data_IF_385548056843
#
_entry.id   IF_385548056843
#
_cell.length_a   1.000
_cell.length_b   1.000
_cell.length_c   1.000
_cell.angle_alpha   90.00
_cell.angle_beta   90.00
_cell.angle_gamma   90.00
#
_symmetry.space_group_name_H-M   'P 1'
#
loop_
_entity.id
_entity.type
_entity.pdbx_description
1 polymer ?
#
# COMPACT_ATOMS: atom_id res chain seq x y z
N UNK A 1 -2.20 -27.60 20.89
CA UNK A 1 -2.00 -25.94 21.11
C UNK A 1 -0.51 -25.16 20.58
N UNK A 2 -0.14 -25.54 19.44
CA UNK A 2 1.31 -25.35 19.45
C UNK A 2 1.14 -24.30 18.23
N UNK A 3 0.61 -24.41 16.90
CA UNK A 3 1.29 -23.92 15.52
C UNK A 3 0.67 -22.60 15.50
N UNK A 4 -1.43 -22.59 15.78
CA UNK A 4 -1.99 -21.24 15.89
C UNK A 4 -1.10 -20.43 16.86
N UNK A 5 -0.93 -20.96 17.93
CA UNK A 5 -0.61 -19.68 19.11
C UNK A 5 0.55 -19.15 18.59
N UNK A 6 1.46 -19.91 17.83
CA UNK A 6 2.46 -19.50 17.74
C UNK A 6 2.66 -18.18 16.21
N UNK A 7 2.06 -18.97 15.61
CA UNK A 7 1.85 -18.04 14.23
C UNK A 7 1.39 -16.58 14.53
N UNK A 8 0.30 -16.73 15.46
CA UNK A 8 -0.47 -15.75 15.94
C UNK A 8 0.44 -14.31 16.72
N UNK A 9 0.79 -14.68 17.06
CA UNK A 9 1.96 -14.04 18.10
C UNK A 9 3.37 -13.18 17.14
N UNK A 10 3.24 -14.16 16.22
CA UNK A 10 4.07 -13.16 15.41
C UNK A 10 3.94 -12.76 14.20
N UNK A 11 2.67 -12.95 13.50
CA UNK A 11 2.09 -12.31 12.63
C UNK A 11 1.33 -11.17 13.14
N UNK A 12 0.35 -11.02 14.09
CA UNK A 12 -0.28 -10.71 14.14
C UNK A 12 0.16 -9.22 15.12
N UNK A 13 1.19 -8.79 15.29
CA UNK A 13 1.32 -7.67 15.03
C UNK A 13 1.62 -7.01 13.98
N UNK A 14 2.08 -7.45 12.97
CA UNK A 14 2.32 -6.99 11.38
C UNK A 14 1.16 -6.92 10.30
N UNK A 15 -0.29 -7.22 11.33
CA UNK A 15 -1.31 -7.11 10.39
C UNK A 15 -1.95 -5.36 10.03
N UNK A 16 -1.42 -4.29 10.49
CA UNK A 16 -1.42 -3.22 10.39
C UNK A 16 -0.49 -2.74 9.32
N UNK A 17 0.98 -3.51 9.15
CA UNK A 17 1.63 -3.10 7.96
C UNK A 17 1.12 -3.64 6.60
N UNK A 18 0.68 -4.97 7.10
CA UNK A 18 0.29 -6.26 5.79
C UNK A 18 -0.98 -5.61 5.46
N UNK A 19 -2.10 -4.80 6.06
CA UNK A 19 -3.31 -4.21 5.57
C UNK A 19 -2.81 -2.29 5.04
N UNK A 20 -1.83 -1.59 5.58
CA UNK A 20 -1.53 -0.54 4.92
C UNK A 20 -1.21 -0.85 3.27
N UNK A 21 0.04 -1.86 3.16
CA UNK A 21 0.47 -2.35 2.07
C UNK A 21 -0.35 -2.42 0.90
N UNK A 22 -1.56 -3.63 1.32
CA UNK A 22 -2.59 -4.26 0.49
C UNK A 22 -3.42 -2.88 0.01
N UNK A 23 -3.88 -2.32 0.91
CA UNK A 23 -4.50 -0.97 0.96
C UNK A 23 -4.08 0.34 0.03
N UNK A 24 -2.62 0.44 -0.07
CA UNK A 24 -2.26 1.33 -1.44
C UNK A 24 -1.62 0.86 -2.39
N UNK A 25 -1.58 -0.47 -2.81
CA UNK A 25 -1.66 -1.27 -3.87
C UNK A 25 -3.37 -1.92 -4.51
N UNK A 26 -4.20 -1.67 -3.77
CA UNK A 26 -5.38 -2.18 -4.20
C UNK A 26 -6.69 -0.79 -4.31
N UNK A 27 -5.94 0.02 -3.13
CA UNK A 27 -7.02 1.37 -3.29
C UNK A 27 -8.54 1.08 -2.80
N UNK A 28 -8.88 0.22 -2.33
CA UNK A 28 -10.11 -0.06 -1.75
C UNK A 28 -10.16 -1.19 -0.70
N UNK A 29 -10.69 0.09 0.41
CA UNK A 29 -10.55 -0.62 2.38
C UNK A 29 -11.02 -2.26 2.02
N UNK A 30 -12.05 -2.37 1.08
CA UNK A 30 -13.04 -3.86 1.33
C UNK A 30 -11.90 -4.76 0.68
N UNK A 31 -11.58 -4.11 -0.64
CA UNK A 31 -10.32 -5.47 -1.36
C UNK A 31 -8.81 -5.65 -0.40
N UNK A 32 -8.36 -4.45 0.55
CA UNK A 32 -7.47 -5.00 1.08
C UNK A 32 -7.55 -5.64 2.34
N UNK A 33 -8.64 -5.21 2.28
CA UNK A 33 -9.15 -6.48 4.00
C UNK A 33 -9.21 -7.91 3.58
N UNK A 34 -9.77 -8.49 2.14
CA UNK A 34 -10.04 -9.89 1.79
C UNK A 34 -8.53 -9.96 1.05
N UNK A 35 -7.58 -9.05 0.68
CA UNK A 35 -5.93 -9.40 0.16
C UNK A 35 -5.17 -9.69 1.19
N UNK A 36 -5.44 -9.04 2.53
CA UNK A 36 -4.90 -9.40 3.60
C UNK A 36 -5.43 -10.66 4.13
N UNK A 37 -7.06 -10.84 4.47
CA UNK A 37 -7.53 -12.35 4.82
C UNK A 37 -6.91 -13.01 4.10
N UNK A 38 -6.80 -13.31 2.70
CA UNK A 38 -6.05 -13.94 1.85
C UNK A 38 -4.47 -14.81 2.10
N UNK A 39 -3.88 -13.25 2.21
CA UNK A 39 -2.33 -13.59 2.17
C UNK A 39 -2.48 -14.30 3.96
N UNK A 40 -2.87 -13.88 5.27
CA UNK A 40 -2.81 -14.15 6.12
C UNK A 40 -3.11 -15.99 6.32
N UNK A 41 -4.02 -16.37 5.48
CA UNK A 41 -4.38 -17.87 5.30
C UNK A 41 -3.37 -18.68 4.71
N UNK A 42 -2.43 -18.15 3.76
CA UNK A 42 -1.47 -18.89 3.09
C UNK A 42 -0.04 -18.96 4.13
N UNK A 43 -0.10 -17.53 4.65
CA UNK A 43 1.09 -17.68 5.54
C UNK A 43 0.95 -18.71 6.47
N UNK A 44 -0.05 -18.34 7.23
CA UNK A 44 -0.64 -19.51 8.04
C UNK A 44 0.04 -20.83 7.48
N UNK A 45 -0.55 -21.54 6.58
CA UNK A 45 -0.09 -22.87 5.98
C UNK A 45 1.37 -22.65 5.49
N UNK A 46 2.12 -21.94 5.23
CA UNK A 46 3.45 -21.82 5.09
C UNK A 46 4.11 -21.76 6.06
N UNK A 47 3.85 -21.26 7.34
CA UNK A 47 4.30 -20.66 8.49
C UNK A 47 5.53 -22.12 8.97
N UNK A 48 4.83 -23.40 8.93
CA UNK A 48 6.04 -24.74 9.09
C UNK A 48 7.50 -24.50 8.44
N UNK A 49 7.24 -24.08 7.11
CA UNK A 49 8.68 -24.52 6.38
C UNK A 49 9.14 -22.58 6.19
N UNK A 50 8.66 -21.58 7.14
CA UNK A 50 9.32 -21.12 7.43
C UNK A 50 10.50 -20.85 8.36
N UNK A 51 12.20 -20.30 7.78
CA UNK A 51 12.79 -20.13 8.37
C UNK A 51 14.32 -19.41 8.61
N UNK A 52 13.36 -17.79 8.26
CA UNK A 52 13.77 -16.51 8.34
C UNK A 52 14.10 -16.48 9.65
N UNK A 53 15.01 -15.04 10.09
CA UNK A 53 14.95 -14.52 11.34
C UNK A 53 13.77 -13.31 11.62
N UNK A 54 13.47 -12.61 10.66
CA UNK A 54 12.34 -11.75 11.01
C UNK A 54 10.75 -12.53 10.05
N UNK A 55 9.85 -12.53 10.24
CA UNK A 55 8.36 -12.68 9.82
C UNK A 55 7.86 -11.94 9.33
N UNK A 56 8.53 -10.61 9.52
CA UNK A 56 7.94 -9.26 8.80
C UNK A 56 7.88 -8.97 7.14
N UNK A 57 8.99 -9.26 6.74
CA UNK A 57 9.45 -9.31 4.90
C UNK A 57 9.09 -10.33 4.52
N UNK A 58 8.95 -11.66 5.29
CA UNK A 58 8.13 -12.64 4.66
C UNK A 58 6.68 -11.95 4.32
N UNK A 59 6.31 -12.19 5.43
CA UNK A 59 4.81 -11.91 5.48
C UNK A 59 4.48 -10.55 4.39
N UNK A 60 4.37 -9.63 4.23
CA UNK A 60 4.77 -8.78 3.54
C UNK A 60 5.12 -8.92 2.26
N UNK A 61 5.98 -9.72 1.78
CA UNK A 61 5.91 -10.29 0.73
C UNK A 61 4.60 -10.94 0.28
N UNK A 62 4.18 -12.01 1.16
CA UNK A 62 2.84 -12.42 0.62
C UNK A 62 1.91 -12.05 0.66
N UNK A 63 1.80 -10.81 1.28
CA UNK A 63 0.65 -9.91 1.01
C UNK A 63 0.64 -9.11 -0.40
N UNK A 64 2.00 -8.92 -0.75
CA UNK A 64 2.38 -8.05 -1.88
C UNK A 64 1.38 -9.29 -3.14
N UNK A 65 2.68 -10.22 -3.00
CA UNK A 65 1.90 -11.12 -3.67
C UNK A 65 0.46 -11.71 -4.08
N UNK A 66 -0.14 -11.65 -3.02
CA UNK A 66 -1.46 -11.50 -2.90
C UNK A 66 -2.39 -10.06 -4.01
N UNK A 67 -1.81 -9.19 -3.41
CA UNK A 67 -2.71 -7.74 -4.06
C UNK A 67 -2.30 -7.76 -5.32
N UNK A 68 -0.48 -8.32 -6.03
CA UNK A 68 -0.69 -8.04 -7.73
C UNK A 68 -1.76 -8.99 -8.06
N UNK A 69 -1.58 -10.36 -7.63
CA UNK A 69 -2.50 -10.56 -8.19
C UNK A 69 -4.05 -10.81 -8.16
N UNK A 70 -4.38 -10.26 -7.47
CA UNK A 70 -6.36 -9.60 -6.99
C UNK A 70 -6.17 -8.52 -8.91
N UNK A 71 -4.59 -7.75 -8.53
CA UNK A 71 -4.97 -6.33 -9.75
C UNK A 71 -4.81 -6.88 -11.16
N UNK A 72 -4.11 -8.28 -10.95
CA UNK A 72 -4.29 -8.77 -12.48
C UNK A 72 -5.64 -9.66 -12.89
N UNK A 73 -6.35 -10.05 -11.57
CA UNK A 73 -7.51 -10.71 -12.13
C UNK A 73 -8.66 -9.65 -12.52
N UNK A 74 -8.45 -8.39 -11.52
CA UNK A 74 -9.64 -7.73 -11.99
C UNK A 74 -9.15 -6.43 -13.12
N UNK A 75 -7.53 -6.74 -13.70
CA UNK A 75 -8.01 -6.14 -15.19
C UNK A 75 -8.27 -7.31 -16.24
N UNK A 76 -7.92 -8.55 -15.83
CA UNK A 76 -8.47 -9.41 -16.68
C UNK A 76 -10.23 -9.64 -16.93
N UNK A 77 -10.63 -9.37 -15.55
CA UNK A 77 -12.09 -9.31 -16.02
C UNK A 77 -12.42 -8.06 -16.59
N UNK A 78 -11.74 -7.21 -16.33
CA UNK A 78 -12.12 -5.51 -16.62
C UNK A 78 -12.10 -5.93 -18.24
N UNK A 79 -11.28 -6.36 -18.96
CA UNK A 79 -11.04 -6.50 -20.55
C UNK A 79 -12.17 -7.76 -21.00
N UNK A 80 -12.66 -8.56 -20.16
CA UNK A 80 -13.37 -9.40 -20.79
C UNK A 80 -15.06 -8.88 -20.96
N UNK A 81 -15.15 -7.89 -19.61
CA UNK A 81 -16.54 -6.90 -19.24
C UNK A 81 -16.20 -5.91 -20.54
N UNK A 82 -14.89 -5.10 -20.90
CA UNK A 82 -15.18 -4.41 -22.22
C UNK A 82 -15.33 -4.73 -23.95
N UNK A 83 -15.42 -6.45 -23.92
CA UNK A 83 -16.30 -6.65 -24.87
C UNK A 83 -17.31 -6.66 -24.69
N UNK A 84 -18.11 -6.44 -23.68
CA UNK A 84 -19.65 -6.33 -23.74
C UNK A 84 -20.55 -5.34 -23.06
N UNK A 85 -19.83 -3.99 -22.34
CA UNK A 85 -20.14 -3.01 -21.82
C UNK A 85 -19.22 -1.98 -22.18
N UNK A 86 -19.64 -0.86 -23.28
CA UNK A 86 -18.96 0.36 -23.47
C UNK A 86 -19.93 1.11 -23.03
N UNK A 87 -20.05 1.26 -21.61
CA UNK A 87 -20.50 2.25 -20.63
C UNK A 87 -20.67 2.46 -19.47
N UNK A 88 -19.85 3.80 -18.38
CA UNK A 88 -20.00 3.78 -16.87
C UNK A 88 -19.47 3.11 -16.38
N UNK A 89 -17.95 3.85 -15.60
CA UNK A 89 -17.88 3.66 -14.31
C UNK A 89 -17.24 4.98 -13.75
N UNK A 90 -17.90 5.85 -13.18
CA UNK A 90 -17.64 6.94 -12.38
C UNK A 90 -16.46 6.16 -11.41
N UNK A 91 -15.07 7.05 -11.21
CA UNK A 91 -14.37 6.58 -9.74
C UNK A 91 -15.17 6.38 -8.86
N UNK A 92 -14.98 5.09 -7.90
CA UNK A 92 -15.47 5.08 -6.42
C UNK A 92 -14.40 5.96 -5.72
N UNK A 93 -14.77 7.41 -5.36
CA UNK A 93 -13.38 7.92 -3.87
C UNK A 93 -12.71 7.06 -2.90
N UNK A 94 -11.71 7.06 -2.84
CA UNK A 94 -10.78 6.66 -2.07
C UNK A 94 -11.35 7.15 -0.36
N UNK A 95 -12.19 6.57 0.24
CA UNK A 95 -12.11 6.56 1.77
C UNK A 95 -11.13 7.13 2.48
N UNK A 96 -10.63 8.31 2.77
CA UNK A 96 -9.05 8.75 3.29
C UNK A 96 -9.20 7.79 4.92
N UNK A 97 -8.35 6.93 5.03
CA UNK A 97 -7.78 6.06 6.27
C UNK A 97 -7.21 7.22 7.05
N UNK A 98 -8.09 7.53 8.37
CA UNK A 98 -7.77 8.09 9.61
C UNK A 98 -6.68 7.49 10.31
N UNK A 99 -5.42 7.34 9.63
CA UNK A 99 -3.94 7.11 10.90
C UNK A 99 -4.62 8.33 12.15
N UNK A 100 -4.87 7.54 13.35
CA UNK A 100 -4.82 7.70 14.14
C UNK A 100 -3.46 8.53 14.93
N UNK A 101 -3.79 9.93 15.25
CA UNK A 101 -2.05 10.44 15.46
C UNK A 101 -2.81 11.88 16.71
N UNK A 102 -2.25 11.64 17.38
CA UNK A 102 -2.25 12.33 18.67
C UNK A 102 -2.36 14.25 18.65
N UNK A 103 -3.75 14.48 19.48
CA UNK A 103 -4.20 15.24 19.52
C UNK A 103 -3.25 16.67 19.48
N UNK A 104 -3.37 17.21 17.92
CA UNK A 104 -3.45 18.84 17.62
C UNK A 104 -3.93 19.61 17.91
N UNK A 105 -4.47 20.75 17.87
CA UNK A 105 -5.64 21.78 18.47
C UNK A 105 -6.11 22.47 16.48
N UNK A 106 -7.42 22.71 16.71
CA UNK A 106 -8.75 22.39 15.43
C UNK A 106 -7.83 22.96 14.65
N UNK A 107 -7.09 24.05 14.58
CA UNK A 107 -6.53 24.41 13.14
C UNK A 107 -5.36 24.02 12.79
N UNK A 108 -4.53 23.45 13.33
CA UNK A 108 -3.45 22.65 13.02
C UNK A 108 -4.13 20.88 12.86
N UNK A 109 -5.40 20.65 13.06
CA UNK A 109 -5.93 19.63 12.56
C UNK A 109 -6.74 19.80 11.26
N UNK A 110 -7.26 20.66 10.39
CA UNK A 110 -7.67 21.01 9.52
C UNK A 110 -6.42 21.24 8.58
N UNK A 111 -5.55 21.90 9.09
CA UNK A 111 -4.15 22.12 8.39
C UNK A 111 -3.82 20.59 7.71
N UNK A 112 -3.44 19.88 9.00
CA UNK A 112 -2.78 18.30 8.31
C UNK A 112 -3.82 17.88 7.98
N UNK A 113 -5.05 17.57 7.84
CA UNK A 113 -6.11 17.02 7.02
C UNK A 113 -6.02 16.91 5.61
N UNK A 114 -5.77 18.33 5.26
CA UNK A 114 -5.31 19.02 4.32
C UNK A 114 -4.17 18.43 3.24
N UNK A 115 -3.42 18.23 4.23
CA UNK A 115 -1.93 17.81 3.84
C UNK A 115 -2.04 16.00 3.54
N UNK A 116 -2.77 15.59 4.20
CA UNK A 116 -2.82 14.32 4.26
C UNK A 116 -3.56 14.04 2.89
N UNK A 117 -5.02 14.66 2.97
CA UNK A 117 -5.28 14.50 1.35
C UNK A 117 -4.77 14.71 0.00
N UNK A 118 -4.28 15.63 0.23
CA UNK A 118 -2.86 16.08 -0.52
C UNK A 118 -1.79 14.50 -1.34
N UNK A 119 -1.05 14.63 0.10
CA UNK A 119 -0.17 13.30 0.07
C UNK A 119 -0.85 11.96 -0.31
N UNK A 120 -1.92 11.30 0.17
CA UNK A 120 -2.77 10.56 -0.38
C UNK A 120 -3.29 10.78 -1.74
N UNK A 121 -3.76 11.58 -2.03
CA UNK A 121 -4.16 12.09 -3.13
C UNK A 121 -2.90 11.54 -4.30
N UNK A 122 -1.52 12.40 -4.32
CA UNK A 122 -0.46 12.13 -4.57
C UNK A 122 0.18 10.86 -5.25
N UNK A 123 0.24 10.06 -3.92
CA UNK A 123 0.67 8.76 -3.86
C UNK A 123 -0.31 7.88 -4.45
N UNK A 124 -1.56 8.16 -4.63
CA UNK A 124 -2.97 7.34 -5.57
C UNK A 124 -2.30 7.41 -7.36
N UNK A 125 -1.76 8.28 -7.53
CA UNK A 125 -1.33 8.58 -8.65
C UNK A 125 -0.40 8.10 -9.20
N UNK A 126 0.45 7.67 -8.23
CA UNK A 126 1.77 7.30 -8.72
C UNK A 126 1.42 5.81 -9.22
N UNK A 127 2.87 5.34 -10.09
CA UNK A 127 2.39 3.54 -10.54
C UNK A 127 2.63 2.74 -9.16
N UNK A 128 2.29 1.37 -9.22
CA UNK A 128 1.70 0.92 -8.01
C UNK A 128 3.18 0.30 -7.94
N UNK A 129 4.52 0.19 -8.46
CA UNK A 129 5.63 -0.41 -8.29
C UNK A 129 6.42 0.87 -7.77
N UNK A 130 6.43 2.44 -7.63
CA UNK A 130 6.83 3.32 -7.01
C UNK A 130 6.03 3.43 -5.60
N UNK A 131 4.63 3.31 -5.62
CA UNK A 131 4.07 3.48 -4.54
C UNK A 131 4.60 2.50 -3.35
N UNK A 132 4.71 1.20 -3.68
CA UNK A 132 5.28 0.06 -2.65
C UNK A 132 6.06 0.34 -2.29
N UNK A 133 7.12 0.64 -3.04
CA UNK A 133 8.90 1.14 -2.77
C UNK A 133 8.86 2.35 -1.46
N UNK A 134 7.70 3.23 -1.76
CA UNK A 134 7.75 4.33 -0.96
C UNK A 134 7.39 3.61 0.36
N UNK A 135 6.41 2.93 0.49
CA UNK A 135 5.03 2.57 1.56
C UNK A 135 5.91 1.89 2.40
N UNK A 136 6.69 0.75 1.92
CA UNK A 136 8.17 -0.01 2.73
C UNK A 136 9.04 0.55 3.41
N UNK A 137 9.49 2.24 2.91
CA UNK A 137 10.61 2.34 3.37
C UNK A 137 10.18 3.49 4.18
N UNK A 138 9.47 4.48 3.88
CA UNK A 138 8.67 5.98 4.22
C UNK A 138 7.47 5.44 5.41
N UNK A 139 6.65 4.61 5.05
CA UNK A 139 5.63 4.54 6.52
C UNK A 139 6.17 3.38 7.29
N UNK A 140 6.49 2.20 6.38
CA UNK A 140 6.91 1.10 7.43
C UNK A 140 8.44 0.78 7.84
N UNK A 141 9.23 1.80 7.37
CA UNK A 141 10.73 2.05 7.68
C UNK A 141 11.39 0.72 7.57
N UNK A 142 11.30 -0.24 6.54
CA UNK A 142 12.42 -1.30 5.87
C UNK A 142 13.26 -0.69 5.60
N UNK A 143 14.40 -1.60 5.73
CA UNK A 143 15.51 -1.16 5.05
C UNK A 143 15.41 -1.78 3.75
N UNK A 144 16.89 -1.60 2.58
CA UNK A 144 16.27 -1.56 1.29
C UNK A 144 16.63 -3.07 0.82
N UNK A 145 17.54 -3.72 1.73
CA UNK A 145 17.56 -5.61 1.92
C UNK A 145 15.96 -5.93 1.81
N UNK A 146 15.32 -5.63 3.14
CA UNK A 146 14.27 -5.90 3.54
C UNK A 146 13.03 -5.67 2.40
N UNK A 147 13.33 -4.66 2.22
CA UNK A 147 12.30 -4.29 0.49
C UNK A 147 12.67 -4.98 -0.64
N UNK A 148 14.01 -5.37 -0.88
CA UNK A 148 14.53 -6.06 -1.79
C UNK A 148 14.05 -7.65 -1.68
N UNK A 149 13.79 -8.56 -0.38
CA UNK A 149 13.02 -9.53 -0.33
C UNK A 149 11.67 -9.70 -0.30
N UNK A 150 11.31 -8.02 0.20
CA UNK A 150 9.35 -8.23 0.18
C UNK A 150 9.45 -8.06 -1.47
N UNK A 151 10.00 -6.95 -2.65
CA UNK A 151 9.58 -7.01 -3.47
C UNK A 151 10.01 -8.35 -4.51
N UNK A 152 10.98 -9.04 -4.40
CA UNK A 152 11.54 -9.89 -4.84
C UNK A 152 13.18 -9.56 -6.10
N UNK A 153 13.21 -8.21 -5.61
CA UNK A 153 13.82 -6.90 -6.66
C UNK A 153 15.54 -7.07 -6.10
N UNK A 154 16.34 -6.93 -7.12
CA UNK A 154 17.78 -6.39 -6.31
C UNK A 154 17.70 -5.41 -5.70
N UNK A 155 18.72 -5.14 -4.98
CA UNK A 155 18.91 -3.88 -3.86
C UNK A 155 19.36 -2.62 -4.79
N UNK A 156 19.78 -2.86 -5.42
CA UNK A 156 19.82 -1.43 -6.50
C UNK A 156 19.20 -1.17 -7.65
N UNK A 157 17.93 -2.19 -7.64
CA UNK A 157 16.19 -1.95 -8.07
C UNK A 157 15.96 -1.37 -7.10
N UNK A 158 15.74 -1.49 -6.10
CA UNK A 158 15.05 -1.08 -5.27
C UNK A 158 15.52 0.45 -5.01
N UNK A 159 17.07 0.13 -4.79
CA UNK A 159 17.29 2.22 -4.78
C UNK A 159 16.98 3.08 -5.61
N UNK A 160 16.77 2.70 -7.14
CA UNK A 160 16.13 3.17 -8.39
C UNK A 160 14.76 3.85 -8.08
N UNK A 161 13.82 2.63 -7.83
CA UNK A 161 12.36 2.70 -7.88
C UNK A 161 12.49 3.67 -6.49
N UNK A 162 13.07 3.92 -5.17
CA UNK A 162 12.80 5.02 -4.52
C UNK A 162 13.09 6.33 -4.99
N UNK A 163 13.97 6.37 -5.80
CA UNK A 163 14.81 7.28 -6.32
C UNK A 163 13.70 8.44 -7.31
N UNK A 164 13.58 7.48 -8.31
CA UNK A 164 12.29 7.86 -9.32
C UNK A 164 10.94 7.84 -8.36
N UNK A 165 10.35 7.21 -7.64
CA UNK A 165 9.49 7.34 -7.09
C UNK A 165 9.25 8.74 -6.06
N UNK A 166 10.36 8.84 -6.17
CA UNK A 166 10.49 10.30 -4.84
C UNK A 166 10.15 11.29 -5.69
N UNK A 167 11.00 11.13 -6.91
CA UNK A 167 10.64 12.46 -8.07
C UNK A 167 9.16 12.24 -8.52
N UNK A 168 8.59 11.30 -9.45
CA UNK A 168 7.51 11.47 -9.32
C UNK A 168 6.51 11.97 -8.47
N UNK A 169 6.67 11.88 -7.02
CA UNK A 169 5.83 12.12 -6.19
C UNK A 169 5.92 13.85 -5.69
N UNK A 170 7.00 14.04 -6.28
CA UNK A 170 7.46 15.60 -6.16
C UNK A 170 6.70 16.34 -6.98
N UNK A 171 6.84 15.48 -8.31
CA UNK A 171 6.16 16.33 -9.50
C UNK A 171 4.59 16.63 -9.41
N UNK A 172 3.96 15.58 -8.89
CA UNK A 172 2.23 15.27 -8.22
C UNK A 172 1.99 16.14 -7.47
N UNK A 173 2.88 16.33 -6.51
CA UNK A 173 2.63 17.00 -5.16
C UNK A 173 2.50 18.71 -5.52
N UNK A 174 3.37 19.24 -6.59
CA UNK A 174 3.82 20.29 -6.57
C UNK A 174 2.24 20.98 -7.29
N UNK A 175 1.99 20.06 -8.76
CA UNK A 175 0.88 20.35 -9.06
C UNK A 175 -0.39 19.89 -7.93
N UNK A 176 -0.40 19.33 -7.52
CA UNK A 176 -1.71 19.21 -6.34
C UNK A 176 -1.88 20.67 -5.98
N UNK A 177 -1.16 21.22 -5.08
CA UNK A 177 -0.36 22.57 -4.34
C UNK A 177 -0.58 23.73 -5.33
N UNK A 178 -0.54 23.41 -6.63
CA UNK A 178 -0.73 24.64 -7.52
C UNK A 178 -2.17 24.75 -7.89
N UNK A 179 -2.82 24.09 -7.56
CA UNK A 179 -4.20 23.70 -7.98
C UNK A 179 -5.24 24.19 -6.90
N UNK A 180 -4.83 23.95 -5.38
CA UNK A 180 -5.17 24.50 -4.10
C UNK A 180 -4.97 26.45 -3.91
N UNK A 181 -3.82 26.68 -4.50
CA UNK A 181 -3.81 28.32 -4.28
C UNK A 181 -5.08 28.98 -5.62
N UNK A 182 -5.92 29.36 -4.13
CA UNK A 182 -7.21 30.27 -4.80
C UNK A 182 -6.62 30.99 -5.86
N UNK A 183 -6.80 31.59 -6.97
CA UNK A 183 -6.63 32.72 -7.36
C UNK A 183 -7.78 34.06 -6.87
N UNK A 184 -6.44 34.41 -6.05
CA UNK A 184 -6.42 35.86 -4.87
C UNK A 184 -6.66 37.00 -6.71
N UNK A 185 -7.86 36.90 -6.94
CA UNK A 185 -7.85 38.43 -7.67
C UNK A 185 -8.34 39.28 -6.90
#
# INVERSE_FOLDING_TARGET
>A
MGQLSNFERVALPHMPAAFNLAFWLVRSHADAEDVVQEAYLRAFRAFDGFRGADVRPWLLAIVRNAAYRWLSNRRRSANVISLNEAFERNGEEAEAVQIASDAPSSEARLIGEVDRAIVHSALAELPPIFREVLMLREIEGLRYREIAEVTGAPVGTVMSRLSRGRSELRKVLSRLMEKDEPHAL
#
